data_IF_671148124276
#
_entry.id   IF_671148124276
#
_cell.length_a   1.000
_cell.length_b   1.000
_cell.length_c   1.000
_cell.angle_alpha   90.00
_cell.angle_beta   90.00
_cell.angle_gamma   90.00
#
_symmetry.space_group_name_H-M   'P 1'
#
loop_
_entity.id
_entity.type
_entity.pdbx_description
1 polymer ?
#
# COMPACT_ATOMS: atom_id res chain seq x y z
N UNK A 1 -8.79 14.92 21.04
CA UNK A 1 -8.79 12.88 20.20
C UNK A 1 -8.09 13.19 18.96
N UNK A 2 -7.29 12.41 19.08
CA UNK A 2 -6.53 11.94 17.41
C UNK A 2 -6.82 10.79 17.02
N UNK A 3 -7.95 10.83 15.85
CA UNK A 3 -8.89 9.69 15.45
C UNK A 3 -7.92 8.93 14.72
N UNK A 4 -6.64 8.20 15.13
CA UNK A 4 -6.34 7.03 14.15
C UNK A 4 -6.72 5.99 13.87
N UNK A 5 -7.06 5.53 12.99
CA UNK A 5 -7.31 4.51 12.00
C UNK A 5 -6.10 3.71 11.49
N UNK A 6 -6.32 2.17 12.00
CA UNK A 6 -5.42 1.17 11.42
C UNK A 6 -5.71 0.83 10.31
N UNK A 7 -5.01 0.88 9.50
CA UNK A 7 -5.37 0.21 8.15
C UNK A 7 -3.96 -1.17 7.56
N UNK A 8 -4.75 -2.19 6.97
CA UNK A 8 -3.85 -3.11 6.25
C UNK A 8 -3.63 -2.97 4.79
N UNK A 9 -2.84 -2.63 4.30
CA UNK A 9 -2.64 -2.77 2.33
C UNK A 9 -2.17 -3.76 2.08
N UNK A 10 -1.99 -4.41 1.05
CA UNK A 10 -1.73 -5.37 0.45
C UNK A 10 -1.47 -4.69 -0.95
N UNK A 11 -0.13 -5.02 -1.24
CA UNK A 11 0.00 -4.97 -3.12
C UNK A 11 1.12 -5.44 -3.77
N UNK A 12 0.62 -6.05 -4.82
CA UNK A 12 0.72 -6.56 -5.54
C UNK A 12 1.45 -6.23 -6.97
N UNK A 13 3.51 -6.08 -6.84
CA UNK A 13 3.89 -5.67 -7.59
C UNK A 13 4.99 -6.12 -8.61
N UNK A 14 4.88 -6.53 -10.11
CA UNK A 14 5.61 -6.81 -10.59
C UNK A 14 6.64 -6.37 -11.06
N UNK A 15 7.70 -7.46 -10.73
CA UNK A 15 9.12 -6.64 -10.62
C UNK A 15 9.54 -6.66 -12.20
N UNK A 16 10.71 -5.32 -12.85
CA UNK A 16 11.22 -5.60 -13.95
C UNK A 16 11.65 -7.34 -14.19
N UNK A 17 12.00 -8.28 -13.43
CA UNK A 17 12.39 -9.37 -13.77
C UNK A 17 11.39 -10.14 -13.96
N UNK A 18 10.29 -9.87 -14.09
CA UNK A 18 8.84 -10.80 -14.33
C UNK A 18 8.11 -11.19 -13.13
N UNK A 19 8.87 -11.26 -11.64
CA UNK A 19 8.19 -11.65 -10.83
C UNK A 19 7.44 -11.21 -10.00
N UNK A 20 5.93 -12.06 -9.14
CA UNK A 20 5.16 -11.01 -8.33
C UNK A 20 6.21 -11.17 -6.86
N UNK A 21 6.21 -9.93 -6.85
CA UNK A 21 6.19 -9.64 -5.10
C UNK A 21 4.51 -9.01 -4.06
N UNK A 22 4.70 -9.41 -3.35
CA UNK A 22 3.55 -8.98 -2.22
C UNK A 22 4.40 -8.18 -1.14
N UNK A 23 3.60 -6.68 -0.82
CA UNK A 23 3.76 -6.07 -0.13
C UNK A 23 2.81 -5.85 0.56
N UNK A 24 3.23 -6.01 2.41
CA UNK A 24 2.21 -5.66 3.25
C UNK A 24 2.34 -4.39 3.83
N UNK A 25 1.65 -3.33 4.13
CA UNK A 25 1.71 -2.27 4.72
C UNK A 25 0.64 -2.22 5.98
N UNK A 26 1.26 -2.46 7.32
CA UNK A 26 0.40 -1.74 8.28
C UNK A 26 0.93 -1.42 9.40
N UNK A 27 -0.47 -0.03 9.24
CA UNK A 27 0.28 1.28 10.07
C UNK A 27 -1.05 1.70 10.66
N UNK A 28 -0.86 2.85 11.40
CA UNK A 28 -1.59 4.06 12.10
C UNK A 28 -1.59 5.06 10.87
N UNK A 29 -2.62 5.11 9.86
CA UNK A 29 -3.12 6.15 9.28
C UNK A 29 -3.57 7.39 9.88
N UNK A 30 -3.22 8.63 9.46
CA UNK A 30 -3.55 9.26 9.55
C UNK A 30 -5.26 9.99 10.20
N UNK A 31 -5.57 10.67 11.32
CA UNK A 31 -6.92 11.01 11.08
C UNK A 31 -7.74 11.62 10.55
N UNK A 32 -8.50 11.10 9.45
CA UNK A 32 -9.14 11.35 8.28
C UNK A 32 -8.72 11.03 6.57
N UNK A 33 -7.72 10.66 6.70
CA UNK A 33 -7.51 9.66 6.07
C UNK A 33 -8.28 8.62 5.58
N UNK A 34 -8.79 8.64 4.05
CA UNK A 34 -9.39 7.07 3.39
C UNK A 34 -8.54 6.02 2.80
N UNK A 35 -9.26 5.41 2.96
CA UNK A 35 -8.72 3.69 2.28
C UNK A 35 -7.52 4.43 1.18
N UNK A 36 -8.63 4.98 0.11
CA UNK A 36 -8.08 5.25 -1.25
C UNK A 36 -6.63 6.30 -1.19
N UNK A 37 -6.42 6.74 -0.37
CA UNK A 37 -5.40 7.99 -0.09
C UNK A 37 -4.36 6.78 0.65
N UNK A 38 -4.78 6.20 1.66
CA UNK A 38 -4.07 4.78 2.28
C UNK A 38 -3.28 3.74 1.02
N UNK A 39 -4.20 3.95 -0.03
CA UNK A 39 -3.93 3.04 -1.23
C UNK A 39 -2.53 3.47 -2.22
N UNK A 40 -3.13 4.27 -2.01
CA UNK A 40 -2.25 5.25 -3.50
C UNK A 40 -0.87 5.40 -2.70
N UNK A 41 -0.55 5.65 -1.07
CA UNK A 41 0.20 5.50 -0.68
C UNK A 41 1.29 4.53 -0.28
N UNK A 42 0.48 3.63 0.11
CA UNK A 42 0.72 2.53 -0.46
C UNK A 42 1.15 1.19 -1.56
N UNK A 43 0.80 2.18 -2.75
CA UNK A 43 1.07 1.39 -3.92
C UNK A 43 2.72 2.33 -4.23
N UNK A 44 2.75 3.72 -3.49
CA UNK A 44 3.63 4.42 -3.97
C UNK A 44 5.28 3.95 -3.38
N UNK A 45 4.60 3.32 -2.16
CA UNK A 45 6.05 2.64 -1.41
C UNK A 45 6.25 1.49 -1.76
N UNK A 46 5.59 1.03 -2.24
CA UNK A 46 5.72 -0.42 -2.97
C UNK A 46 7.15 -0.40 -4.28
N UNK A 47 6.05 0.53 -4.95
CA UNK A 47 6.90 1.09 -6.23
C UNK A 47 8.29 1.63 -5.87
N UNK A 48 8.51 1.99 -4.87
CA UNK A 48 9.87 2.44 -4.58
C UNK A 48 11.03 1.98 -3.77
N UNK A 49 10.34 0.46 -3.83
CA UNK A 49 11.03 -0.85 -2.96
C UNK A 49 11.58 -1.39 -4.59
N UNK A 50 10.78 -1.60 -5.49
CA UNK A 50 11.10 -1.86 -6.53
C UNK A 50 10.87 -1.42 -8.01
N UNK A 51 11.71 -0.25 -7.90
CA UNK A 51 12.61 0.49 -9.07
C UNK A 51 12.28 -0.38 -10.31
N UNK A 52 10.81 0.68 -11.01
CA UNK A 52 10.72 0.12 -12.38
C UNK A 52 9.76 -0.96 -12.47
N UNK A 53 8.96 -1.65 -11.11
CA UNK A 53 8.28 -2.67 -11.32
C UNK A 53 6.84 -2.07 -11.29
N UNK A 54 5.91 -2.44 -11.81
CA UNK A 54 4.50 -2.08 -11.87
C UNK A 54 3.59 -2.81 -10.73
N UNK A 55 2.82 -1.95 -10.49
CA UNK A 55 1.84 -2.48 -9.35
C UNK A 55 0.17 -3.12 -10.58
N UNK A 56 0.12 -4.26 -10.50
CA UNK A 56 -0.85 -5.24 -11.17
C UNK A 56 -2.30 -5.18 -10.21
N UNK A 57 -2.19 -5.20 -8.77
CA UNK A 57 -3.44 -5.39 -7.98
C UNK A 57 -3.04 -4.46 -6.72
N UNK A 58 -3.74 -4.20 -5.99
CA UNK A 58 -4.02 -3.64 -4.65
C UNK A 58 -5.05 -3.51 -3.35
N UNK A 59 -5.54 -3.68 -2.31
CA UNK A 59 -5.98 -3.89 -1.07
C UNK A 59 -5.76 -2.94 -0.11
N UNK A 60 -6.71 -2.17 0.30
CA UNK A 60 -6.95 -1.31 2.11
C UNK A 60 -7.57 -2.08 2.53
N UNK A 61 -7.97 -2.69 3.60
CA UNK A 61 -8.44 -2.33 4.88
C UNK A 61 -8.75 -1.44 5.57
N UNK A 62 -9.41 -1.46 6.52
CA UNK A 62 -9.75 -0.89 7.58
C UNK A 62 -9.94 -1.41 8.59
N UNK A 63 -9.11 -1.82 9.92
CA UNK A 63 -9.31 -2.52 11.10
C UNK A 63 -10.38 -1.68 12.32
#
# INVERSE_FOLDING_TARGET
>A
MSDTHYYRAEVHVRTTGGDLVTYYNDGPGPAGMSASQVRVIAEAAALAQEPGGKVEGSKVGRD
#
